data_IF_481121660501
#
_entry.id   IF_481121660501
#
_cell.length_a   1.000
_cell.length_b   1.000
_cell.length_c   1.000
_cell.angle_alpha   90.00
_cell.angle_beta   90.00
_cell.angle_gamma   90.00
#
_symmetry.space_group_name_H-M   'P 1'
#
loop_
_entity.id
_entity.type
_entity.pdbx_description
1 polymer ?
#
# COMPACT_ATOMS: atom_id res chain seq x y z
N UNK A 1 58.41 38.18 8.34
CA UNK A 1 57.61 38.41 7.05
C UNK A 1 57.78 37.09 6.29
N UNK A 2 56.79 36.45 6.77
CA UNK A 2 55.26 36.44 6.16
C UNK A 2 55.37 36.09 4.55
N UNK A 3 55.91 34.20 4.54
CA UNK A 3 54.73 33.60 3.50
C UNK A 3 55.54 32.24 3.66
N UNK A 4 54.50 31.42 4.08
CA UNK A 4 54.05 29.92 3.77
C UNK A 4 53.50 29.16 4.71
N UNK A 5 52.25 29.60 4.78
CA UNK A 5 51.41 28.62 5.43
C UNK A 5 49.64 29.58 5.24
N UNK A 6 49.15 27.54 4.20
CA UNK A 6 47.85 27.81 4.03
C UNK A 6 47.93 27.24 2.52
N UNK A 7 48.51 26.34 2.09
CA UNK A 7 47.80 25.43 0.82
C UNK A 7 47.35 24.03 1.85
N UNK A 8 46.14 24.47 2.45
CA UNK A 8 45.45 23.16 2.78
C UNK A 8 44.02 23.24 2.31
N UNK A 9 44.48 22.54 0.94
CA UNK A 9 43.60 21.87 0.01
C UNK A 9 43.52 20.51 0.11
N UNK A 10 42.62 20.00 1.07
CA UNK A 10 41.73 18.45 0.77
C UNK A 10 41.47 18.35 -0.62
N UNK A 11 42.14 17.20 -1.35
CA UNK A 11 41.80 16.90 -2.40
C UNK A 11 40.80 15.82 -2.07
N UNK A 12 39.79 16.25 -2.45
CA UNK A 12 38.62 14.96 -2.24
C UNK A 12 38.83 13.42 -3.21
N UNK A 13 38.95 12.76 -2.29
CA UNK A 13 39.01 11.05 -2.78
C UNK A 13 38.41 11.02 -3.89
N UNK A 14 38.87 10.30 -5.45
CA UNK A 14 37.95 10.03 -5.76
C UNK A 14 37.26 8.88 -5.90
N UNK A 15 35.80 9.23 -5.64
CA UNK A 15 34.59 7.75 -5.62
C UNK A 15 34.86 7.39 -7.31
N UNK A 16 35.71 6.52 -6.96
CA UNK A 16 36.17 5.59 -7.91
C UNK A 16 34.48 4.33 -7.84
N UNK A 17 33.58 4.90 -9.62
CA UNK A 17 32.12 4.04 -9.58
C UNK A 17 31.43 3.18 -8.81
N UNK A 18 30.67 3.43 -8.23
CA UNK A 18 30.18 2.01 -7.81
C UNK A 18 29.25 1.29 -9.02
N UNK A 19 29.50 0.53 -9.29
CA UNK A 19 28.52 -0.24 -10.12
C UNK A 19 27.09 0.13 -10.34
N UNK A 20 26.96 0.81 -11.41
CA UNK A 20 25.44 1.34 -11.74
C UNK A 20 24.88 -0.17 -12.47
N UNK A 21 24.35 -1.02 -11.92
CA UNK A 21 22.93 -2.25 -12.09
C UNK A 21 22.06 -1.49 -10.86
N UNK A 22 21.60 -0.62 -11.52
CA UNK A 22 20.26 -0.06 -11.15
C UNK A 22 19.19 -0.51 -13.00
N UNK A 23 18.71 -1.40 -12.56
CA UNK A 23 17.40 -2.06 -13.59
C UNK A 23 16.46 -0.22 -13.26
N UNK A 24 15.99 0.21 -14.50
CA UNK A 24 15.23 1.73 -13.90
C UNK A 24 14.15 1.23 -13.14
N UNK A 25 14.23 2.25 -12.09
CA UNK A 25 12.95 1.76 -11.25
C UNK A 25 12.15 2.50 -11.91
N UNK A 26 10.91 1.47 -11.69
CA UNK A 26 9.50 1.36 -12.58
C UNK A 26 8.86 2.71 -11.50
N UNK A 27 8.33 3.73 -12.57
CA UNK A 27 8.04 5.14 -11.36
C UNK A 27 6.53 4.39 -11.22
N UNK A 28 6.82 4.54 -10.02
CA UNK A 28 5.35 4.21 -9.56
C UNK A 28 3.94 5.76 -9.43
N UNK A 29 2.92 5.14 -9.50
CA UNK A 29 1.99 6.44 -9.59
C UNK A 29 1.62 6.17 -8.39
N UNK A 30 1.26 7.27 -7.84
CA UNK A 30 0.25 8.05 -6.31
C UNK A 30 -1.05 8.06 -6.83
N UNK A 31 -1.81 7.27 -5.78
CA UNK A 31 -3.05 7.32 -5.59
C UNK A 31 -3.32 7.84 -4.75
N UNK A 32 -4.34 8.38 -4.50
CA UNK A 32 -5.48 9.21 -2.94
C UNK A 32 -6.96 8.51 -2.76
N UNK A 33 -6.34 7.57 -1.90
CA UNK A 33 -7.63 6.74 -2.07
C UNK A 33 -8.12 7.28 -0.88
N UNK A 34 -9.46 7.00 -0.89
CA UNK A 34 -10.60 6.71 0.20
C UNK A 34 -11.03 5.47 1.14
N UNK A 35 -10.58 5.53 2.22
CA UNK A 35 -10.59 4.39 2.95
C UNK A 35 -11.89 4.11 3.48
N UNK A 36 -13.35 4.10 2.40
CA UNK A 36 -15.01 3.94 2.72
C UNK A 36 -14.96 2.14 2.81
N UNK A 37 -14.09 1.38 2.74
CA UNK A 37 -14.19 0.16 2.59
C UNK A 37 -14.36 -0.87 3.97
N UNK A 38 -13.53 -0.29 4.96
CA UNK A 38 -13.61 -0.32 6.63
C UNK A 38 -14.90 -0.72 7.33
N UNK A 39 -16.10 -0.89 7.26
CA UNK A 39 -17.10 -0.78 7.76
C UNK A 39 -17.45 -0.45 9.27
N UNK A 40 -16.34 -0.89 10.06
CA UNK A 40 -16.19 -0.89 11.36
C UNK A 40 -15.58 0.52 11.69
N UNK A 41 -15.03 0.79 11.05
CA UNK A 41 -15.00 2.77 10.88
C UNK A 41 -15.83 3.50 10.52
N UNK A 42 -16.87 3.79 11.26
CA UNK A 42 -18.00 4.50 10.72
C UNK A 42 -17.65 5.91 10.36
N UNK A 43 -16.86 5.77 11.57
CA UNK A 43 -15.65 7.89 11.40
C UNK A 43 -15.53 8.26 10.00
N UNK A 44 -15.27 6.94 9.20
CA UNK A 44 -14.26 6.69 7.75
C UNK A 44 -15.29 7.08 6.67
N UNK A 45 -16.49 6.44 7.19
CA UNK A 45 -17.32 6.15 6.02
C UNK A 45 -18.49 7.36 6.00
N UNK A 46 -17.99 8.75 5.16
CA UNK A 46 -18.35 9.77 4.93
C UNK A 46 -19.13 9.47 3.39
N UNK A 47 -20.53 9.74 2.76
CA UNK A 47 -20.96 10.38 1.82
C UNK A 47 -20.40 10.58 0.65
N UNK A 48 -19.54 11.87 1.25
CA UNK A 48 -18.67 12.46 0.49
C UNK A 48 -17.07 12.62 0.62
N UNK A 49 -16.06 12.62 -0.20
CA UNK A 49 -14.85 13.18 0.23
C UNK A 49 -14.71 14.27 0.40
N UNK A 50 -14.00 14.68 1.72
CA UNK A 50 -13.34 16.18 2.00
C UNK A 50 -12.61 16.68 1.33
N UNK A 51 -11.92 16.06 0.33
CA UNK A 51 -11.12 16.60 -0.64
C UNK A 51 -11.21 16.10 -2.21
N UNK A 52 -9.82 16.73 -2.67
CA UNK A 52 -10.33 16.48 -4.19
C UNK A 52 -8.56 16.47 -4.85
N UNK A 53 -7.91 15.84 -5.24
CA UNK A 53 -6.65 15.32 -5.73
C UNK A 53 -6.85 14.41 -6.80
N UNK A 54 -5.74 14.70 -7.99
CA UNK A 54 -5.64 13.94 -8.83
C UNK A 54 -5.56 12.25 -8.67
N UNK A 55 -6.07 11.69 -9.44
CA UNK A 55 -5.86 9.76 -9.09
C UNK A 55 -5.94 9.28 -8.11
N UNK A 56 -7.95 9.83 -7.27
CA UNK A 56 -8.62 9.13 -6.67
C UNK A 56 -8.72 8.54 -6.93
N UNK A 57 -9.46 7.29 -6.11
CA UNK A 57 -10.01 5.88 -5.88
C UNK A 57 -11.12 5.83 -4.62
N UNK A 58 -12.01 5.15 -4.43
CA UNK A 58 -12.63 4.70 -3.39
C UNK A 58 -12.75 3.21 -3.00
N UNK A 59 -11.89 2.69 -2.04
CA UNK A 59 -11.80 1.59 -1.33
C UNK A 59 -12.97 0.78 -1.50
N UNK A 60 -14.45 1.31 -1.18
CA UNK A 60 -15.33 0.65 -1.41
C UNK A 60 -16.26 -0.12 -2.98
N UNK A 61 -15.04 0.49 -3.90
CA UNK A 61 -15.76 0.52 -5.24
C UNK A 61 -14.53 -0.85 -5.65
N UNK A 62 -13.72 -1.14 -4.51
CA UNK A 62 -12.90 -2.33 -5.12
C UNK A 62 -13.26 -3.55 -4.09
N UNK A 63 -14.12 -4.55 -4.70
CA UNK A 63 -14.42 -5.31 -3.36
C UNK A 63 -13.64 -6.57 -3.66
N UNK A 64 -12.64 -6.53 -4.28
CA UNK A 64 -11.46 -7.82 -3.85
C UNK A 64 -10.56 -7.22 -3.24
N UNK A 65 -10.17 -5.90 -2.03
CA UNK A 65 -9.89 -5.74 -1.22
C UNK A 65 -10.50 -5.94 0.27
N UNK A 66 -12.27 -6.17 0.29
CA UNK A 66 -12.80 -6.64 0.97
C UNK A 66 -12.62 -8.27 1.19
N UNK A 67 -12.49 -8.42 0.40
CA UNK A 67 -12.55 -10.53 -0.04
C UNK A 67 -10.96 -10.79 0.15
N UNK A 68 -10.40 -9.96 0.40
CA UNK A 68 -8.89 -10.49 0.31
C UNK A 68 -8.76 -9.87 2.32
N UNK A 69 -8.97 -8.76 2.64
CA UNK A 69 -8.58 -8.87 4.26
C UNK A 69 -9.41 -9.40 4.86
N UNK A 70 -10.69 -9.73 4.60
CA UNK A 70 -11.54 -10.88 5.12
C UNK A 70 -11.43 -12.27 5.36
N UNK A 71 -10.57 -12.41 4.02
CA UNK A 71 -9.77 -14.32 4.12
C UNK A 71 -8.19 -13.96 4.78
N UNK A 72 -7.67 -12.79 4.84
CA UNK A 72 -6.59 -12.97 5.51
C UNK A 72 -6.79 -13.02 6.91
N UNK A 73 -7.77 -12.26 7.39
CA UNK A 73 -8.41 -12.51 8.86
C UNK A 73 -8.71 -13.47 9.36
N UNK A 74 -9.77 -14.11 8.42
CA UNK A 74 -10.07 -15.72 8.45
C UNK A 74 -8.88 -16.78 9.00
N UNK A 75 -7.95 -16.35 8.09
CA UNK A 75 -6.93 -17.57 8.14
C UNK A 75 -6.21 -17.37 9.94
N UNK A 76 -6.17 -16.53 10.12
CA UNK A 76 -5.96 -15.90 11.88
C UNK A 76 -6.99 -16.70 13.10
N UNK A 77 -8.23 -16.79 12.61
CA UNK A 77 -9.08 -17.66 13.35
C UNK A 77 -8.73 -19.02 13.72
N UNK A 78 -8.42 -19.57 14.97
CA UNK A 78 -8.44 -20.91 15.28
C UNK A 78 -10.47 -21.03 15.59
N UNK A 79 -10.71 -22.67 15.80
CA UNK A 79 -12.10 -23.23 16.16
C UNK A 79 -12.24 -23.44 17.01
N UNK A 80 -11.25 -22.94 18.01
CA UNK A 80 -10.96 -23.28 19.73
C UNK A 80 -11.88 -21.89 20.44
N UNK A 81 -11.91 -21.06 20.20
CA UNK A 81 -12.78 -19.94 20.43
C UNK A 81 -13.63 -19.08 19.73
N UNK A 82 -14.53 -18.54 20.56
CA UNK A 82 -15.49 -17.90 20.13
C UNK A 82 -15.13 -17.00 18.73
N UNK A 83 -16.52 -17.20 17.71
CA UNK A 83 -16.13 -15.73 16.89
C UNK A 83 -16.12 -14.46 16.95
N UNK A 84 -15.14 -13.90 16.85
CA UNK A 84 -15.13 -11.91 17.27
C UNK A 84 -15.99 -11.72 16.99
N UNK A 85 -16.70 -10.21 17.43
CA UNK A 85 -17.83 -9.49 16.84
C UNK A 85 -17.00 -8.52 15.46
N UNK A 86 -15.86 -8.42 15.44
CA UNK A 86 -15.02 -7.98 14.44
C UNK A 86 -13.84 -8.88 14.17
N UNK A 87 -13.94 -9.52 13.23
CA UNK A 87 -13.01 -10.43 12.45
C UNK A 87 -11.81 -9.54 11.81
N UNK A 88 -11.86 -8.98 10.43
CA UNK A 88 -10.79 -7.91 10.60
C UNK A 88 -10.13 -6.77 10.96
N UNK A 89 -9.44 -6.44 11.10
CA UNK A 89 -8.16 -5.43 11.97
C UNK A 89 -7.48 -4.35 11.01
N UNK A 90 -7.20 -3.35 11.07
CA UNK A 90 -6.52 -2.16 9.91
C UNK A 90 -5.16 -3.13 9.68
N UNK A 91 -4.27 -3.79 10.00
CA UNK A 91 -3.33 -4.69 9.21
C UNK A 91 -4.01 -5.59 7.95
N UNK A 92 -4.98 -6.52 8.09
CA UNK A 92 -5.54 -7.11 7.32
C UNK A 92 -6.12 -6.01 5.95
N UNK A 93 -6.50 -5.19 6.38
CA UNK A 93 -6.82 -4.04 5.19
C UNK A 93 -5.28 -3.70 4.55
N UNK A 94 -4.25 -3.00 5.01
CA UNK A 94 -3.50 -2.85 4.55
C UNK A 94 -2.71 -4.30 3.99
N UNK A 95 -2.44 -5.50 4.36
CA UNK A 95 -2.15 -6.61 3.59
C UNK A 95 -3.05 -6.49 2.36
N UNK A 96 -4.19 -6.69 2.22
CA UNK A 96 -4.83 -6.73 1.19
C UNK A 96 -5.08 -5.70 0.42
N UNK A 97 -4.55 -4.54 0.57
CA UNK A 97 -3.71 -3.36 -0.35
C UNK A 97 -2.64 -3.84 -0.94
N UNK A 98 -1.68 -4.37 -0.44
CA UNK A 98 -0.34 -4.84 -1.11
C UNK A 98 -0.70 -5.83 -1.68
N UNK A 99 -1.50 -6.70 -1.64
CA UNK A 99 -2.01 -8.17 -2.57
C UNK A 99 -2.75 -7.91 -3.73
N UNK A 100 -3.65 -6.98 -3.42
CA UNK A 100 -4.56 -7.24 -4.62
C UNK A 100 -4.15 -5.62 -5.46
N UNK A 101 -4.10 -4.91 -4.76
CA UNK A 101 -3.47 -3.44 -5.68
C UNK A 101 -1.78 -3.05 -6.49
N UNK A 102 -0.87 -3.99 -5.13
CA UNK A 102 0.20 -4.12 -5.64
C UNK A 102 0.97 -2.61 -4.84
N UNK A 103 0.44 -2.41 -4.14
CA UNK A 103 1.08 -1.14 -3.25
C UNK A 103 2.33 -1.61 -2.99
N UNK A 104 3.16 -0.67 -3.02
CA UNK A 104 4.73 -0.64 -2.74
C UNK A 104 5.11 0.60 -1.81
N UNK A 105 4.00 1.60 -1.74
CA UNK A 105 4.77 2.83 -0.90
C UNK A 105 3.29 2.82 -0.36
N UNK A 106 3.20 3.44 1.03
CA UNK A 106 2.26 3.61 2.03
C UNK A 106 3.25 5.14 2.31
N UNK A 107 2.21 5.98 2.14
CA UNK A 107 2.18 7.24 3.19
C UNK A 107 1.64 7.47 4.62
N UNK A 108 2.62 7.33 5.39
CA UNK A 108 1.84 7.18 7.05
C UNK A 108 2.68 8.03 7.57
N UNK A 109 2.64 8.11 8.76
CA UNK A 109 3.37 8.55 10.37
C UNK A 109 4.32 7.58 10.60
N UNK A 110 4.91 7.80 11.69
CA UNK A 110 5.99 6.40 12.35
C UNK A 110 5.71 5.70 12.98
N UNK A 111 4.13 5.96 14.01
CA UNK A 111 3.44 5.34 14.58
C UNK A 111 2.78 4.03 14.34
N UNK A 112 2.85 4.41 12.47
CA UNK A 112 1.90 2.80 11.81
C UNK A 112 3.30 2.18 11.45
N UNK A 113 4.37 2.19 11.70
CA UNK A 113 5.52 1.11 11.21
C UNK A 113 5.39 -0.38 11.62
N UNK A 114 4.66 -0.04 13.00
CA UNK A 114 4.51 -1.72 13.66
C UNK A 114 2.98 -1.88 12.76
N UNK A 115 2.19 -1.60 12.72
CA UNK A 115 0.79 -1.82 12.16
C UNK A 115 1.31 -2.77 10.12
N UNK A 116 2.36 -1.75 9.65
CA UNK A 116 2.86 -2.06 8.12
C UNK A 116 3.29 -3.08 8.44
N UNK A 117 4.42 -3.25 9.10
CA UNK A 117 4.68 -4.91 9.57
C UNK A 117 4.26 -5.95 9.89
N UNK A 118 3.17 -5.99 10.56
CA UNK A 118 2.60 -6.60 10.69
C UNK A 118 1.65 -7.20 9.10
N UNK A 119 0.88 -6.17 8.52
CA UNK A 119 0.53 -6.04 7.10
C UNK A 119 1.06 -6.83 6.20
N UNK A 120 2.42 -6.28 6.02
CA UNK A 120 3.47 -7.32 5.32
C UNK A 120 3.50 -8.76 5.89
N UNK A 121 3.67 -8.93 7.04
CA UNK A 121 3.87 -10.50 7.42
C UNK A 121 2.76 -11.01 6.99
N UNK A 122 1.57 -10.12 7.04
CA UNK A 122 -0.08 -11.17 6.65
C UNK A 122 0.08 -11.29 5.27
N UNK A 123 0.36 -10.52 4.69
CA UNK A 123 0.57 -10.63 2.85
C UNK A 123 1.28 -11.78 2.44
N UNK A 124 2.62 -11.74 3.08
CA UNK A 124 3.49 -12.80 2.69
C UNK A 124 2.85 -13.75 3.04
N UNK A 125 2.36 -14.48 4.27
CA UNK A 125 2.18 -15.47 4.90
C UNK A 125 0.79 -16.05 3.73
N UNK A 126 -0.08 -15.39 3.70
CA UNK A 126 -1.37 -15.47 2.32
C UNK A 126 -0.73 -15.69 1.22
N UNK A 127 0.18 -14.52 0.80
CA UNK A 127 0.65 -15.31 -1.02
C UNK A 127 1.53 -16.40 -1.18
N UNK A 128 2.13 -16.60 0.50
CA UNK A 128 2.95 -17.90 0.13
C UNK A 128 1.90 -19.20 0.04
N UNK A 129 0.83 -19.21 0.87
CA UNK A 129 0.01 -19.94 1.10
C UNK A 129 -0.57 -20.42 -0.15
N UNK A 130 -0.94 -19.04 -1.05
CA UNK A 130 -1.71 -19.12 -2.13
C UNK A 130 -1.15 -19.06 -3.32
N UNK A 131 0.19 -19.17 -3.38
CA UNK A 131 0.79 -18.92 -4.63
C UNK A 131 1.09 -17.75 -5.53
N UNK A 132 0.58 -16.68 -4.84
CA UNK A 132 0.40 -15.11 -4.79
C UNK A 132 1.77 -14.40 -5.41
N UNK A 133 1.94 -13.83 -6.17
CA UNK A 133 3.07 -12.72 -6.06
C UNK A 133 3.15 -11.55 -5.01
N UNK A 134 4.11 -11.75 -4.56
CA UNK A 134 4.68 -10.53 -3.23
C UNK A 134 5.46 -9.59 -3.28
N UNK A 135 5.43 -8.85 -3.01
CA UNK A 135 6.36 -7.76 -2.74
C UNK A 135 5.57 -6.71 -1.66
N UNK A 136 6.81 -6.60 -0.90
CA UNK A 136 6.65 -5.98 0.52
C UNK A 136 6.36 -4.35 0.38
N UNK A 137 5.74 -4.03 0.91
CA UNK A 137 5.72 -2.49 0.84
C UNK A 137 6.25 -1.53 1.73
N UNK A 138 6.41 -0.36 1.73
CA UNK A 138 7.22 0.16 2.40
C UNK A 138 6.55 1.56 2.89
N UNK A 139 7.40 2.13 4.03
CA UNK A 139 6.56 3.43 4.62
C UNK A 139 7.58 4.45 3.64
N UNK A 140 6.87 5.51 3.26
CA UNK A 140 7.47 6.89 3.40
C UNK A 140 6.50 7.86 4.20
N UNK A 141 7.59 8.51 4.40
CA UNK A 141 7.39 9.51 6.45
C UNK A 141 6.04 10.54 5.52
N UNK A 142 4.64 10.22 5.77
CA UNK A 142 4.04 11.81 5.59
C UNK A 142 3.79 12.84 6.62
N UNK A 143 4.35 13.59 6.23
CA UNK A 143 4.51 14.96 7.63
C UNK A 143 3.28 15.65 7.42
N UNK A 144 1.95 15.27 7.95
CA UNK A 144 1.02 16.06 7.26
C UNK A 144 -0.30 15.99 8.38
N UNK A 145 -0.20 17.08 9.64
CA UNK A 145 -1.42 17.29 10.39
C UNK A 145 -2.81 18.05 9.98
N UNK A 146 -2.69 17.75 9.02
CA UNK A 146 -4.12 18.41 7.99
C UNK A 146 -4.72 17.46 7.15
N UNK A 147 -3.87 16.55 6.98
CA UNK A 147 -4.37 15.29 6.17
C UNK A 147 -6.11 14.72 6.53
N UNK A 148 -7.33 14.55 5.48
CA UNK A 148 -8.28 13.64 6.43
C UNK A 148 -8.04 12.66 5.99
N UNK A 149 -8.97 12.22 7.76
CA UNK A 149 -8.70 10.80 8.12
C UNK A 149 -8.99 9.84 7.01
N UNK A 150 -9.70 10.22 6.50
CA UNK A 150 -10.47 9.10 5.07
C UNK A 150 -9.33 8.74 4.02
N UNK A 151 -8.07 9.59 4.02
CA UNK A 151 -6.88 9.49 3.14
C UNK A 151 -6.17 8.85 3.49
N UNK A 152 -5.83 7.90 2.39
CA UNK A 152 -4.22 7.25 2.19
C UNK A 152 -4.03 7.40 1.13
N UNK A 153 -2.69 7.92 1.04
CA UNK A 153 -1.93 7.95 -0.32
C UNK A 153 -1.10 6.45 -0.34
N UNK A 154 -1.06 6.29 -1.47
CA UNK A 154 -0.43 4.76 -1.90
C UNK A 154 0.75 5.14 -3.01
N UNK A 155 1.39 4.04 -3.51
CA UNK A 155 1.99 4.00 -4.87
C UNK A 155 2.21 3.12 -5.12
N UNK A 156 1.80 2.97 -6.73
CA UNK A 156 1.58 1.53 -7.06
C UNK A 156 2.26 1.04 -8.33
N UNK A 157 2.52 -0.06 -8.76
CA UNK A 157 3.63 -0.09 -10.57
C UNK A 157 2.31 0.53 -11.34
N UNK A 158 0.91 0.08 -11.13
CA UNK A 158 0.05 0.23 -12.36
C UNK A 158 0.18 1.60 -12.54
N UNK A 159 0.06 1.79 -13.81
CA UNK A 159 -0.07 3.20 -14.18
C UNK A 159 -1.41 3.78 -14.99
N UNK A 160 -2.24 4.83 -14.88
CA UNK A 160 -3.27 4.95 -15.60
C UNK A 160 -2.81 6.51 -16.73
N UNK A 161 -2.78 6.40 -18.07
CA UNK A 161 -2.71 7.43 -18.86
C UNK A 161 -3.23 8.58 -18.44
N UNK A 162 -4.54 8.55 -17.90
CA UNK A 162 -5.35 9.63 -17.57
C UNK A 162 -6.04 9.79 -16.73
N UNK A 163 -6.49 10.64 -15.84
CA UNK A 163 -7.58 10.67 -14.24
C UNK A 163 -9.02 10.82 -15.26
N UNK A 164 -9.81 9.87 -14.63
CA UNK A 164 -11.01 9.82 -15.24
C UNK A 164 -11.91 10.33 -13.85
N UNK A 165 -11.76 10.65 -12.68
CA UNK A 165 -12.67 10.96 -11.65
C UNK A 165 -12.23 9.25 -10.82
N UNK A 166 -12.76 9.67 -9.80
CA UNK A 166 -12.47 8.93 -8.16
C UNK A 166 -13.35 7.02 -8.91
N UNK A 167 -14.48 7.88 -9.46
CA UNK A 167 -15.55 6.65 -9.63
C UNK A 167 -14.88 5.90 -10.86
N UNK A 168 -14.94 6.32 -11.97
CA UNK A 168 -14.28 5.60 -13.46
C UNK A 168 -12.60 5.10 -12.75
N UNK A 169 -12.34 5.94 -12.23
CA UNK A 169 -10.75 5.69 -11.95
C UNK A 169 -10.69 3.97 -10.64
N UNK A 170 -11.80 3.75 -10.10
CA UNK A 170 -12.02 2.58 -8.69
C UNK A 170 -12.54 1.53 -9.99
N UNK A 171 -13.32 1.51 -10.45
CA UNK A 171 -13.99 0.87 -11.39
C UNK A 171 -12.82 0.46 -12.23
N UNK A 172 -12.10 1.10 -13.03
CA UNK A 172 -11.01 0.66 -13.99
C UNK A 172 -10.16 0.33 -13.33
N UNK A 173 -9.51 0.62 -12.18
CA UNK A 173 -8.23 -0.37 -11.38
C UNK A 173 -9.10 -1.19 -11.05
N UNK A 174 -10.48 -1.52 -10.49
CA UNK A 174 -11.07 -3.24 -10.02
C UNK A 174 -11.35 -4.10 -10.80
N UNK A 175 -11.48 -3.80 -12.38
CA UNK A 175 -11.47 -4.61 -13.09
C UNK A 175 -10.11 -4.67 -14.17
N UNK A 176 -8.98 -3.93 -14.06
CA UNK A 176 -8.14 -4.13 -15.05
C UNK A 176 -6.91 -3.96 -14.32
N UNK A 177 -6.93 -3.89 -13.25
CA UNK A 177 -5.40 -3.17 -12.66
C UNK A 177 -5.39 -4.30 -11.20
N UNK A 178 -5.40 -4.68 -10.17
CA UNK A 178 -5.60 -5.70 -9.97
C UNK A 178 -5.71 -6.82 -9.78
N UNK A 179 -5.43 -7.82 -8.57
CA UNK A 179 -5.86 -9.31 -8.39
C UNK A 179 -7.53 -9.21 -8.85
N UNK A 180 -7.53 -10.41 -9.71
CA UNK A 180 -8.96 -10.63 -10.18
C UNK A 180 -9.65 -11.70 -9.21
N UNK A 181 -11.17 -11.13 -9.21
CA UNK A 181 -11.56 -12.33 -7.96
C UNK A 181 -11.52 -13.63 -8.36
N UNK A 182 -11.36 -14.47 -9.96
CA UNK A 182 -11.22 -15.47 -10.18
C UNK A 182 -9.78 -15.56 -10.04
N UNK A 183 -8.77 -15.22 -9.61
CA UNK A 183 -6.75 -15.59 -9.29
C UNK A 183 -7.27 -15.46 -7.89
N UNK A 184 -8.28 -14.87 -7.04
CA UNK A 184 -8.01 -15.49 -5.39
C UNK A 184 -8.66 -16.37 -5.23
N UNK A 185 -9.87 -16.61 -5.82
CA UNK A 185 -10.67 -17.87 -5.61
C UNK A 185 -9.94 -19.09 -5.93
N UNK A 186 -9.84 -19.17 -7.71
CA UNK A 186 -8.87 -20.40 -7.89
C UNK A 186 -7.39 -20.45 -7.22
N UNK A 187 -7.12 -19.75 -6.58
CA UNK A 187 -5.84 -19.43 -5.35
C UNK A 187 -5.84 -20.33 -3.57
N UNK A 188 -7.47 -19.93 -3.34
CA UNK A 188 -8.07 -19.97 -2.19
C UNK A 188 -8.19 -21.69 -2.76
N UNK A 189 -8.74 -22.14 -3.26
CA UNK A 189 -9.20 -23.75 -3.83
C UNK A 189 -8.38 -24.43 -4.61
N UNK A 190 -7.17 -24.30 -4.50
CA UNK A 190 -6.04 -25.64 -4.39
C UNK A 190 -5.78 -26.19 -3.24
N UNK A 191 -5.65 -27.46 -3.12
CA UNK A 191 -6.00 -28.55 -1.70
C UNK A 191 -4.60 -28.19 -0.90
#
# INVERSE_FOLDING_TARGET
MYQQLLENKMSALSLKQLPQSASPVSQLQRWYMIVDGNQHRSDLCQLQPQFQAPYMLSEALIPQLRLVAILIAAQRLGFDQPTPDIISEEADWFAARILVMGVRVFHLDITLIPMLKTANSRARSFAQKHNLPFTQAQMRMSLHASRPEQMLIIETQTQCKEDKGWIQNSQHFAHNLCLTEDTILAACNRP
#
